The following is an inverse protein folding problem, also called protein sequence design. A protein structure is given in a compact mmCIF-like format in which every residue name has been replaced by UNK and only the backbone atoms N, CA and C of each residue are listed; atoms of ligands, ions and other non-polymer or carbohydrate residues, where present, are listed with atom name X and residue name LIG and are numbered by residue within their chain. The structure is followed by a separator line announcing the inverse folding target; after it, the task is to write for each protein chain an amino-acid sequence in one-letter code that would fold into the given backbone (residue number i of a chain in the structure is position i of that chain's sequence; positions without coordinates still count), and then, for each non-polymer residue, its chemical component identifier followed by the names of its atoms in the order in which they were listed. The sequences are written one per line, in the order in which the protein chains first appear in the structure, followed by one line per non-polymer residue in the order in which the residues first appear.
data_IF_363713483110
#
_entry.id   IF_363713483110
#
_cell.length_a   1.000
_cell.length_b   1.000
_cell.length_c   1.000
_cell.angle_alpha   90.00
_cell.angle_beta   90.00
_cell.angle_gamma   90.00
#
_symmetry.space_group_name_H-M   'P 1'
#
loop_
_entity.id
_entity.type
_entity.pdbx_description
1 polymer ?
#
# COMPACT_ATOMS: atom_id res chain seq x y z
N UNK A 1 10.00 -12.09 9.69
CA UNK A 1 10.61 -11.01 9.67
C UNK A 1 11.15 -10.75 7.85
N UNK A 2 11.64 -10.97 7.54
CA UNK A 2 12.62 -10.49 6.04
C UNK A 2 11.43 -10.18 5.19
N UNK A 3 10.37 -10.64 5.45
CA UNK A 3 9.40 -10.63 4.46
C UNK A 3 8.30 -9.18 4.40
N UNK A 4 8.53 -8.45 5.95
CA UNK A 4 8.19 -7.33 6.32
C UNK A 4 9.14 -6.20 5.84
N UNK A 5 10.64 -6.41 6.15
CA UNK A 5 11.53 -5.52 5.43
C UNK A 5 11.62 -5.32 3.92
N UNK A 6 11.39 -6.54 3.07
CA UNK A 6 10.75 -6.52 1.82
C UNK A 6 9.99 -5.79 1.33
N UNK A 7 8.88 -5.40 2.23
CA UNK A 7 7.71 -4.96 1.80
C UNK A 7 7.91 -3.50 1.97
N UNK A 8 8.51 -3.44 3.23
CA UNK A 8 8.74 -2.07 3.63
C UNK A 8 9.50 -1.43 2.49
N UNK A 9 10.42 -1.77 2.15
CA UNK A 9 11.16 -1.33 1.07
C UNK A 9 10.65 -0.50 -0.12
N UNK A 10 9.40 -1.23 -0.58
CA UNK A 10 8.99 0.21 -1.30
C UNK A 10 8.41 1.20 -0.52
N UNK A 11 8.53 2.57 -1.36
CA UNK A 11 8.13 3.75 -1.76
C UNK A 11 6.46 3.91 -1.68
N UNK A 12 6.08 2.87 -1.93
CA UNK A 12 4.44 3.14 -3.00
C UNK A 12 3.84 2.85 -1.73
N UNK A 13 4.51 1.10 -0.83
CA UNK A 13 3.79 0.51 0.43
C UNK A 13 4.24 2.08 1.21
N UNK A 14 4.96 2.25 1.58
CA UNK A 14 5.54 3.10 2.83
C UNK A 14 4.31 3.97 3.02
N UNK A 15 4.12 4.71 1.51
CA UNK A 15 3.60 6.20 1.51
C UNK A 15 1.52 6.01 1.30
N UNK A 16 1.34 3.85 1.28
CA UNK A 16 0.14 3.65 1.74
C UNK A 16 -0.19 3.60 3.05
N UNK A 17 0.66 3.11 4.01
CA UNK A 17 0.89 2.63 5.33
C UNK A 17 0.66 4.21 5.81
N UNK A 18 1.69 5.28 5.13
CA UNK A 18 1.14 6.67 6.10
C UNK A 18 0.06 7.23 5.79
N UNK A 19 -0.81 6.63 4.82
CA UNK A 19 -2.09 7.25 4.26
C UNK A 19 -2.81 6.38 5.27
N UNK A 20 -3.21 5.29 5.70
CA UNK A 20 -3.99 4.95 6.86
C UNK A 20 -3.53 4.65 7.86
N UNK A 21 -2.70 5.50 7.99
CA UNK A 21 -1.93 5.15 9.73
C UNK A 21 -2.59 6.02 10.80
N UNK A 22 -3.66 7.01 10.18
CA UNK A 22 -3.94 7.58 11.10
C UNK A 22 -5.67 7.77 10.87
N UNK A 23 -6.26 7.51 9.26
CA UNK A 23 -7.63 7.19 8.93
C UNK A 23 -7.80 5.81 8.01
N UNK A 24 -8.86 5.28 8.41
CA UNK A 24 -9.14 3.98 7.57
C UNK A 24 -9.58 4.45 6.08
N UNK A 25 -9.12 4.13 5.01
CA UNK A 25 -9.06 4.47 3.65
C UNK A 25 -9.66 3.19 3.18
N UNK A 26 -10.64 3.38 1.50
CA UNK A 26 -10.99 2.19 1.27
C UNK A 26 -9.78 1.94 -0.23
N UNK A 27 -9.59 1.09 -0.81
CA UNK A 27 -8.42 0.59 -2.02
C UNK A 27 -9.27 1.33 -3.30
N UNK A 28 -10.13 2.18 -3.26
CA UNK A 28 -10.66 2.94 -3.91
C UNK A 28 -9.80 4.58 -3.85
N UNK A 29 -10.30 4.69 -2.65
CA UNK A 29 -9.58 5.99 -2.38
C UNK A 29 -8.19 5.98 -2.27
N UNK A 30 -7.22 4.89 -1.40
CA UNK A 30 -6.16 5.05 -1.89
C UNK A 30 -5.37 5.20 -3.05
N UNK A 31 -5.95 4.19 -4.29
CA UNK A 31 -6.14 4.16 -5.56
C UNK A 31 -5.95 5.43 -6.04
N UNK A 32 -7.16 6.38 -6.20
CA UNK A 32 -7.23 7.63 -6.14
C UNK A 32 -5.71 8.29 -6.15
N UNK A 33 -4.88 8.72 -5.30
CA UNK A 33 -3.72 9.23 -4.38
C UNK A 33 -2.91 8.73 -4.96
N UNK A 34 -2.96 8.07 -6.25
CA UNK A 34 -1.85 7.67 -7.43
C UNK A 34 -1.67 7.94 -8.46
N UNK A 35 -0.79 8.05 -9.34
CA UNK A 35 -0.44 7.86 -10.86
C UNK A 35 -0.32 6.47 -11.16
N UNK A 36 -1.43 5.81 -10.79
CA UNK A 36 -0.84 4.33 -10.86
C UNK A 36 -2.17 3.71 -11.59
N UNK A 37 -2.37 2.57 -11.96
CA UNK A 37 -3.87 1.49 -11.94
C UNK A 37 -4.17 1.08 -10.96
N UNK A 38 -5.56 0.63 -10.78
CA UNK A 38 -6.01 0.53 -9.47
C UNK A 38 -5.53 -1.01 -9.67
N UNK A 39 -5.47 -1.79 -10.44
CA UNK A 39 -5.25 -3.50 -9.88
C UNK A 39 -3.57 -3.47 -9.42
N UNK A 40 -2.53 -2.03 -9.53
CA UNK A 40 -1.06 -2.11 -9.23
C UNK A 40 -1.54 -1.49 -7.89
N UNK A 41 -2.55 -0.79 -7.60
CA UNK A 41 -2.37 -0.39 -6.12
C UNK A 41 -2.73 -1.72 -5.50
N UNK A 42 -3.56 -2.66 -6.03
CA UNK A 42 -4.42 -3.91 -5.78
C UNK A 42 -2.97 -4.59 -5.07
N UNK A 43 -2.42 -4.82 -6.17
CA UNK A 43 -1.23 -5.63 -5.45
C UNK A 43 -0.35 -5.19 -4.70
N UNK A 44 0.06 -4.14 -4.49
CA UNK A 44 0.54 -3.25 -3.38
C UNK A 44 -0.15 -3.91 -1.99
N UNK A 45 -1.44 -3.48 -2.19
CA UNK A 45 -2.14 -3.54 -0.64
C UNK A 45 -2.09 -5.38 -0.62
N UNK A 46 -2.44 -6.18 -1.10
CA UNK A 46 -2.09 -7.06 -1.29
C UNK A 46 -0.86 -7.72 -0.18
N UNK A 47 0.30 -7.65 -0.70
CA UNK A 47 1.65 -7.52 -0.06
C UNK A 47 1.85 -7.19 1.15
N UNK A 48 1.09 -6.02 0.91
CA UNK A 48 1.28 -5.52 2.61
C UNK A 48 0.35 -6.20 3.89
N UNK A 49 -0.35 -6.76 3.15
CA UNK A 49 -1.66 -7.99 3.79
C UNK A 49 -0.84 -8.98 4.41
N UNK A 50 0.06 -9.73 3.92
CA UNK A 50 0.72 -10.91 3.57
C UNK A 50 2.00 -10.73 4.34
N UNK A 51 2.49 -10.02 4.54
CA UNK A 51 4.06 -9.75 5.17
C UNK A 51 4.38 -9.87 6.67
#
# INVERSE_FOLDING_TARGET
MQLIFEALSSPVRRKILAYVAHHELSAGEIAARFDMSKPSISQHLQLLEHS
#
